data_IF_326586367686
#
_entry.id   IF_326586367686
#
_cell.length_a   1.000
_cell.length_b   1.000
_cell.length_c   1.000
_cell.angle_alpha   90.00
_cell.angle_beta   90.00
_cell.angle_gamma   90.00
#
_symmetry.space_group_name_H-M   'P 1'
#
loop_
_entity.id
_entity.type
_entity.pdbx_description
1 polymer ?
#
# COMPACT_ATOMS: atom_id res chain seq x y z
N UNK A 1 -18.41 -3.87 25.07
CA UNK A 1 -18.47 -2.41 24.53
C UNK A 1 -19.83 -2.35 24.89
N UNK A 2 -20.35 -0.99 25.22
CA UNK A 2 -21.30 -0.54 24.92
C UNK A 2 -21.88 -0.63 23.39
N UNK A 3 -23.51 -0.11 23.35
CA UNK A 3 -24.28 0.15 22.34
C UNK A 3 -24.27 1.60 21.57
N UNK A 4 -23.84 2.47 22.47
CA UNK A 4 -23.33 3.66 22.57
C UNK A 4 -21.75 3.60 21.86
N UNK A 5 -21.18 3.05 22.14
CA UNK A 5 -19.50 3.07 21.44
C UNK A 5 -19.40 2.60 20.05
N UNK A 6 -20.36 1.39 20.22
CA UNK A 6 -20.20 0.98 18.70
C UNK A 6 -21.39 1.69 17.56
N UNK A 7 -22.09 2.55 17.93
CA UNK A 7 -23.12 3.33 17.29
C UNK A 7 -22.12 4.62 16.63
N UNK A 8 -20.56 5.44 18.25
CA UNK A 8 -19.94 5.99 17.94
C UNK A 8 -18.99 5.90 17.10
N UNK A 9 -18.15 4.59 17.17
CA UNK A 9 -17.21 4.40 16.01
C UNK A 9 -17.81 4.33 14.72
N UNK A 10 -18.87 3.62 14.79
CA UNK A 10 -19.82 3.32 13.03
C UNK A 10 -19.67 5.00 12.72
N UNK A 11 -20.28 6.00 13.51
CA UNK A 11 -20.16 7.30 13.05
C UNK A 11 -19.23 8.11 12.49
N UNK A 12 -18.10 7.68 13.07
CA UNK A 12 -16.80 8.03 13.00
C UNK A 12 -16.13 7.34 11.79
N UNK A 13 -16.38 6.18 11.33
CA UNK A 13 -15.53 5.60 10.18
C UNK A 13 -16.35 6.46 9.15
N UNK A 14 -18.25 6.14 8.95
CA UNK A 14 -18.67 7.06 8.24
C UNK A 14 -18.26 8.18 7.74
N UNK A 15 -18.23 9.21 8.64
CA UNK A 15 -17.54 10.57 8.33
C UNK A 15 -16.20 10.54 7.85
N UNK A 16 -14.99 9.76 8.28
CA UNK A 16 -13.54 9.69 8.09
C UNK A 16 -14.10 9.21 6.29
N UNK A 17 -14.84 8.02 6.21
CA UNK A 17 -14.56 7.80 4.86
C UNK A 17 -14.99 8.81 3.54
N UNK A 18 -16.36 9.44 4.12
CA UNK A 18 -16.53 10.70 3.20
C UNK A 18 -15.57 11.38 2.87
N UNK A 19 -14.76 12.13 4.03
CA UNK A 19 -13.73 12.82 3.95
C UNK A 19 -12.50 12.66 3.26
N UNK A 20 -12.00 10.78 3.30
CA UNK A 20 -11.00 10.41 2.55
C UNK A 20 -11.88 10.54 1.09
N UNK A 21 -13.29 9.95 0.79
CA UNK A 21 -13.71 9.84 -0.76
C UNK A 21 -13.11 11.82 -1.33
N UNK A 22 -13.78 12.35 -0.67
CA UNK A 22 -13.81 13.50 -1.44
C UNK A 22 -11.99 14.54 -1.51
N UNK A 23 -11.49 13.82 -0.32
CA UNK A 23 -9.97 14.34 -0.78
C UNK A 23 -9.12 13.80 -1.94
N UNK A 24 -9.42 12.27 -1.93
CA UNK A 24 -9.31 11.82 -3.03
C UNK A 24 -9.55 12.28 -4.35
N UNK A 25 -10.44 12.41 -4.17
CA UNK A 25 -11.45 12.58 -5.66
C UNK A 25 -10.91 13.88 -6.16
N UNK A 26 -11.44 14.82 -5.15
CA UNK A 26 -10.17 16.29 -5.01
C UNK A 26 -8.96 16.12 -5.85
N UNK A 27 -8.21 15.42 -5.25
CA UNK A 27 -6.86 15.21 -5.21
C UNK A 27 -6.64 14.56 -7.22
N UNK A 28 -7.35 13.88 -7.09
CA UNK A 28 -7.66 13.26 -8.78
C UNK A 28 -8.00 14.03 -9.80
N UNK A 29 -9.09 14.77 -9.36
CA UNK A 29 -9.63 16.06 -10.18
C UNK A 29 -8.35 17.01 -10.92
N UNK A 30 -7.75 17.47 -9.52
CA UNK A 30 -7.00 18.27 -9.81
C UNK A 30 -5.65 18.17 -10.71
N UNK A 31 -5.30 17.06 -10.77
CA UNK A 31 -4.16 16.18 -10.95
C UNK A 31 -4.29 15.78 -12.63
N UNK A 32 -5.89 15.48 -13.06
CA UNK A 32 -6.23 14.60 -14.05
C UNK A 32 -5.93 15.51 -15.30
N UNK A 33 -5.96 16.75 -15.21
CA UNK A 33 -5.84 17.73 -16.38
C UNK A 33 -3.79 17.78 -17.05
N UNK A 34 -3.51 17.43 -15.90
CA UNK A 34 -1.89 17.50 -16.02
C UNK A 34 -1.27 16.39 -16.50
N UNK A 35 -2.03 15.34 -16.23
CA UNK A 35 -1.98 13.94 -16.42
C UNK A 35 -2.06 13.49 -17.90
N UNK A 36 -3.04 14.16 -18.27
CA UNK A 36 -3.95 14.08 -19.77
C UNK A 36 -2.87 15.14 -20.69
N UNK A 37 -2.70 15.47 -20.27
CA UNK A 37 -1.37 16.85 -20.89
C UNK A 37 0.11 15.97 -21.15
N UNK A 38 0.66 15.34 -19.90
CA UNK A 38 1.85 14.99 -20.06
C UNK A 38 2.36 13.99 -19.92
N UNK A 39 1.14 12.37 -19.92
CA UNK A 39 0.99 11.07 -19.54
C UNK A 39 1.04 10.69 -21.28
N UNK A 40 -0.72 10.94 -21.30
CA UNK A 40 -1.42 10.52 -22.36
C UNK A 40 -1.26 11.25 -23.43
N UNK A 41 -0.71 12.04 -24.04
CA UNK A 41 -0.31 12.60 -25.28
C UNK A 41 1.16 12.08 -25.70
N UNK A 42 1.78 11.37 -24.88
CA UNK A 42 3.19 10.67 -25.13
C UNK A 42 2.95 9.21 -25.59
N UNK A 43 4.38 9.17 -26.60
CA UNK A 43 4.34 7.59 -26.32
C UNK A 43 4.51 6.61 -25.24
N UNK A 44 3.61 5.56 -24.40
CA UNK A 44 3.76 4.71 -23.62
C UNK A 44 4.91 4.05 -23.48
N UNK A 45 5.51 3.80 -22.63
CA UNK A 45 6.44 3.12 -21.71
C UNK A 45 6.12 2.32 -21.25
N UNK A 46 7.13 1.44 -20.94
CA UNK A 46 6.84 0.49 -19.51
C UNK A 46 6.63 1.11 -18.24
N UNK A 47 7.18 1.67 -18.36
CA UNK A 47 7.65 2.58 -16.57
C UNK A 47 5.97 3.33 -16.76
N UNK A 48 5.60 3.79 -17.79
CA UNK A 48 3.90 4.56 -17.50
C UNK A 48 3.26 3.69 -17.36
N UNK A 49 2.87 2.41 -18.01
CA UNK A 49 1.95 1.38 -17.57
C UNK A 49 1.84 0.82 -15.95
N UNK A 50 3.28 0.93 -15.27
CA UNK A 50 3.12 0.64 -14.06
C UNK A 50 2.91 1.94 -13.01
N UNK A 51 2.78 3.33 -13.94
CA UNK A 51 2.25 4.12 -13.04
C UNK A 51 0.95 4.18 -13.20
N UNK A 52 0.68 4.56 -14.05
CA UNK A 52 -0.91 4.06 -14.24
C UNK A 52 -1.34 3.03 -13.72
N UNK A 53 -0.74 1.62 -13.52
CA UNK A 53 -1.60 0.99 -13.07
C UNK A 53 -1.22 1.36 -11.33
N UNK A 54 0.01 1.50 -10.52
CA UNK A 54 -0.39 1.70 -9.21
C UNK A 54 -1.17 2.85 -9.08
N UNK A 55 -1.40 3.62 -10.00
CA UNK A 55 -2.05 5.26 -9.61
C UNK A 55 -3.78 4.93 -9.52
N UNK A 56 -4.38 4.10 -10.42
CA UNK A 56 -5.78 3.67 -11.31
C UNK A 56 -6.41 2.92 -9.87
N UNK A 57 -5.20 1.79 -9.44
CA UNK A 57 -5.03 0.74 -9.15
C UNK A 57 -5.32 1.02 -7.24
N UNK A 58 -4.69 2.50 -6.90
CA UNK A 58 -4.38 2.66 -5.52
C UNK A 58 -6.10 3.67 -5.61
N UNK A 59 -6.35 4.32 -6.02
CA UNK A 59 -7.46 5.00 -6.32
C UNK A 59 -8.98 4.03 -6.26
N UNK A 60 -9.06 2.84 -7.68
CA UNK A 60 -9.85 2.15 -6.82
C UNK A 60 -9.99 1.01 -5.59
N UNK A 61 -8.45 0.67 -5.18
CA UNK A 61 -8.58 0.08 -4.00
C UNK A 61 -9.11 1.00 -2.55
N UNK A 62 -8.88 2.54 -2.57
CA UNK A 62 -9.05 3.58 -2.02
C UNK A 62 -10.99 3.76 -1.58
N UNK A 63 -11.47 4.03 -2.82
CA UNK A 63 -12.66 3.85 -3.23
C UNK A 63 -14.06 2.50 -2.50
N UNK A 64 -13.18 1.67 -2.90
CA UNK A 64 -13.59 0.18 -2.31
C UNK A 64 -13.77 0.28 -1.03
N UNK A 65 -12.71 0.85 -0.12
CA UNK A 65 -12.30 0.86 1.18
C UNK A 65 -13.36 2.00 1.59
N UNK A 66 -13.70 2.71 1.10
CA UNK A 66 -14.12 4.22 1.32
C UNK A 66 -15.59 3.36 1.48
N UNK A 67 -16.34 2.92 0.30
CA UNK A 67 -17.62 2.16 0.41
C UNK A 67 -17.89 0.98 1.62
N UNK A 68 -16.71 0.28 1.97
CA UNK A 68 -17.13 -0.65 2.66
C UNK A 68 -16.86 0.03 4.27
N UNK A 69 -16.60 1.36 4.31
CA UNK A 69 -17.00 1.44 5.53
C UNK A 69 -18.00 2.14 6.18
N UNK A 70 -19.00 1.88 5.66
CA UNK A 70 -20.40 2.43 6.06
C UNK A 70 -21.48 3.12 5.43
N UNK A 71 -20.83 2.47 4.04
CA UNK A 71 -21.72 4.10 2.98
C UNK A 71 -22.67 3.24 2.73
N UNK A 72 -22.76 1.93 2.26
CA UNK A 72 -23.20 0.59 1.83
C UNK A 72 -24.23 -0.22 2.53
N UNK A 73 -25.00 -0.62 3.08
CA UNK A 73 -25.57 -1.65 3.45
C UNK A 73 -24.91 -3.14 2.32
N UNK A 74 -23.77 -4.16 2.64
CA UNK A 74 -23.22 -4.68 1.81
C UNK A 74 -24.14 -6.36 2.40
N UNK A 75 -24.78 -7.61 1.44
CA UNK A 75 -24.87 -8.26 2.42
C UNK A 75 -23.93 -9.43 2.84
N UNK A 76 -23.87 -10.13 3.53
CA UNK A 76 -22.87 -11.24 3.83
C UNK A 76 -22.00 -11.86 2.81
N UNK A 77 -22.36 -12.03 1.78
CA UNK A 77 -21.80 -12.96 0.70
C UNK A 77 -20.59 -11.86 0.11
N UNK A 78 -21.13 -10.75 -0.17
CA UNK A 78 -20.58 -9.76 -1.26
C UNK A 78 -19.64 -9.38 -0.25
N UNK A 79 -19.84 -9.00 1.14
CA UNK A 79 -18.86 -8.73 2.16
C UNK A 79 -17.54 -9.58 2.14
N UNK A 80 -17.66 -10.80 2.26
CA UNK A 80 -16.41 -11.58 1.72
C UNK A 80 -15.61 -11.68 0.67
N UNK A 81 -16.59 -11.17 -0.45
CA UNK A 81 -15.79 -11.05 -1.82
C UNK A 81 -14.96 -9.97 -1.70
N UNK A 82 -15.91 -9.32 -0.99
CA UNK A 82 -14.52 -7.52 -1.21
C UNK A 82 -13.54 -7.66 -0.41
N UNK A 83 -13.52 -8.17 1.22
CA UNK A 83 -12.63 -8.33 1.96
C UNK A 83 -11.27 -8.96 1.62
N UNK A 84 -11.87 -9.92 0.85
CA UNK A 84 -10.59 -11.16 -0.16
C UNK A 84 -10.14 -9.70 -1.36
N UNK A 85 -10.91 -9.44 -2.06
CA UNK A 85 -10.71 -8.41 -2.90
C UNK A 85 -9.55 -7.29 -2.32
N UNK A 86 -9.83 -6.88 -1.33
CA UNK A 86 -9.58 -5.45 -0.52
C UNK A 86 -7.77 -6.26 0.03
N UNK A 87 -8.08 -7.14 0.56
CA UNK A 87 -6.61 -7.60 1.11
C UNK A 87 -5.49 -7.81 -0.02
N UNK A 88 -5.81 -8.91 -1.09
CA UNK A 88 -5.35 -9.29 -2.39
C UNK A 88 -4.58 -8.23 -3.04
N UNK A 89 -6.09 -7.39 -3.16
CA UNK A 89 -5.42 -5.98 -3.77
C UNK A 89 -4.73 -4.78 -3.51
N UNK A 90 -4.51 -5.11 -2.23
CA UNK A 90 -3.34 -4.13 -0.85
C UNK A 90 -2.02 -4.73 -1.47
N UNK A 91 -2.37 -6.31 -1.05
CA UNK A 91 -0.83 -6.49 -1.64
C UNK A 91 -0.10 -6.54 -2.62
N UNK A 92 -1.37 -6.89 -4.20
CA UNK A 92 -1.06 -6.61 -5.63
C UNK A 92 -0.25 -4.84 -5.34
N UNK A 93 -0.93 -4.03 -5.02
CA UNK A 93 -0.35 -2.90 -5.31
C UNK A 93 0.76 -2.39 -4.08
N UNK A 94 1.39 -3.24 -3.09
CA UNK A 94 2.52 -3.23 -2.55
C UNK A 94 3.56 -3.40 -3.73
N UNK A 95 3.33 -4.70 -3.96
CA UNK A 95 4.07 -5.38 -4.97
C UNK A 95 4.71 -4.46 -6.46
N UNK A 96 3.31 -3.76 -6.46
CA UNK A 96 3.90 -2.67 -8.22
C UNK A 96 4.66 -1.68 -6.98
N UNK A 97 4.51 -0.92 -6.14
CA UNK A 97 5.23 -0.03 -5.79
C UNK A 97 6.67 -0.36 -5.64
N UNK A 98 6.67 -1.85 -4.57
CA UNK A 98 8.14 -1.66 -4.52
C UNK A 98 8.70 -2.20 -6.27
N UNK A 99 8.27 -2.53 -6.95
CA UNK A 99 8.82 -2.54 -8.34
C UNK A 99 8.93 -1.30 -9.27
N UNK A 100 8.11 -0.34 -8.37
CA UNK A 100 8.79 0.97 -9.35
C UNK A 100 9.96 1.90 -8.04
N UNK A 101 9.61 1.13 -7.21
CA UNK A 101 10.67 1.74 -6.11
C UNK A 101 12.68 0.54 -6.68
N UNK A 102 12.37 -0.30 -6.60
CA UNK A 102 13.35 -1.19 -7.47
C UNK A 102 13.96 -0.09 -9.09
N UNK A 103 13.06 -0.18 -9.71
CA UNK A 103 12.71 0.22 -10.94
C UNK A 103 13.70 1.97 -10.83
N UNK A 104 13.58 2.47 -10.03
CA UNK A 104 14.06 4.35 -9.46
C UNK A 104 15.76 4.24 -9.56
N UNK A 105 15.49 2.60 -8.04
CA UNK A 105 16.94 3.23 -7.53
C UNK A 105 18.01 2.07 -8.50
N UNK A 106 17.38 1.66 -9.60
CA UNK A 106 18.31 1.14 -10.88
C UNK A 106 18.51 2.37 -11.73
N UNK A 107 17.53 3.08 -12.17
CA UNK A 107 18.21 4.74 -12.86
C UNK A 107 19.23 5.20 -12.15
N UNK A 108 18.94 5.09 -11.10
CA UNK A 108 20.03 5.80 -10.21
C UNK A 108 21.28 5.29 -9.88
N UNK A 109 21.60 4.05 -10.04
CA UNK A 109 22.70 2.79 -10.35
C UNK A 109 23.30 2.54 -10.91
N UNK A 110 22.67 2.92 -12.51
CA UNK A 110 23.12 2.25 -13.61
C UNK A 110 24.20 0.90 -13.98
N UNK A 111 24.21 0.33 -12.55
CA UNK A 111 24.62 -1.44 -13.01
C UNK A 111 23.62 -1.89 -13.18
N UNK A 112 23.70 -2.97 -13.81
CA UNK A 112 22.49 -4.43 -14.62
C UNK A 112 22.78 -4.93 -13.33
N UNK A 113 24.15 -5.26 -12.66
CA UNK A 113 23.93 -6.37 -11.38
C UNK A 113 23.70 -6.66 -10.45
N UNK A 114 23.30 -5.10 -9.87
CA UNK A 114 22.55 -4.66 -8.58
C UNK A 114 21.44 -4.93 -8.81
N UNK A 115 20.28 -4.57 -10.14
CA UNK A 115 19.35 -5.10 -10.83
C UNK A 115 18.68 -6.35 -10.38
N UNK A 116 19.87 -7.24 -10.86
CA UNK A 116 19.73 -8.39 -10.86
C UNK A 116 19.29 -8.89 -9.42
N UNK A 117 20.05 -8.84 -8.70
CA UNK A 117 20.48 -9.20 -7.09
C UNK A 117 18.86 -8.44 -6.45
N UNK A 118 18.42 -7.38 -6.71
CA UNK A 118 17.42 -6.58 -6.44
C UNK A 118 15.93 -7.37 -6.80
N UNK A 119 16.20 -7.63 -8.07
CA UNK A 119 14.95 -8.53 -8.34
C UNK A 119 15.05 -9.78 -7.85
N UNK A 120 15.88 -10.37 -7.57
CA UNK A 120 16.22 -11.88 -7.43
C UNK A 120 15.45 -11.92 -5.48
N UNK A 121 16.04 -10.76 -5.21
CA UNK A 121 15.51 -10.68 -3.51
C UNK A 121 14.05 -10.80 -3.54
N UNK A 122 13.31 -9.35 -3.98
CA UNK A 122 12.15 -9.12 -4.37
C UNK A 122 11.69 -10.20 -4.70
N UNK A 123 11.99 -11.11 -5.52
CA UNK A 123 11.21 -12.09 -5.96
C UNK A 123 10.67 -13.57 -5.25
N UNK A 124 12.07 -13.66 -3.98
CA UNK A 124 11.45 -14.59 -2.91
C UNK A 124 10.72 -13.76 -1.73
N UNK A 125 10.94 -12.33 -1.64
CA UNK A 125 10.16 -12.19 -1.11
C UNK A 125 8.42 -12.17 -1.21
N UNK A 126 8.23 -11.96 -2.33
CA UNK A 126 6.58 -12.20 -3.09
C UNK A 126 6.53 -13.66 -3.03
N UNK A 127 7.15 -14.22 -3.82
CA UNK A 127 6.83 -15.99 -2.94
C UNK A 127 6.14 -16.55 -1.70
N UNK A 128 7.51 -15.79 -0.49
CA UNK A 128 6.63 -15.73 0.87
C UNK A 128 5.31 -15.39 0.98
N UNK A 129 5.50 -14.01 0.38
CA UNK A 129 4.22 -13.35 0.63
C UNK A 129 3.00 -13.91 -0.24
N UNK A 130 2.66 -14.65 -0.54
CA UNK A 130 2.20 -15.17 -1.93
C UNK A 130 1.82 -16.55 -1.26
N UNK A 131 2.42 -17.04 -0.74
CA UNK A 131 2.62 -18.09 0.13
C UNK A 131 1.36 -18.24 1.33
N UNK A 132 1.87 -16.73 2.03
CA UNK A 132 1.17 -17.03 2.87
C UNK A 132 -0.03 -16.24 3.12
N UNK A 133 -0.50 -15.36 1.82
CA UNK A 133 -1.93 -15.10 1.77
C UNK A 133 -2.84 -16.32 1.48
N UNK A 134 -2.12 -17.11 0.43
CA UNK A 134 -2.70 -18.91 0.29
C UNK A 134 -3.28 -19.45 1.37
N UNK A 135 -2.01 -19.48 1.93
CA UNK A 135 -1.77 -20.42 3.35
C UNK A 135 -3.17 -19.83 4.37
N UNK A 136 -3.26 -18.65 4.67
CA UNK A 136 -4.18 -17.22 5.44
C UNK A 136 -5.82 -17.87 4.88
N UNK A 137 -5.58 -17.82 3.35
CA UNK A 137 -7.07 -17.49 2.79
C UNK A 137 -7.67 -18.87 2.44
N UNK A 138 -6.28 -20.04 2.30
CA UNK A 138 -7.22 -21.19 2.18
C UNK A 138 -7.77 -22.13 3.52
N UNK A 139 -7.42 -21.73 4.72
CA UNK A 139 -8.09 -22.14 5.42
C UNK A 139 -9.10 -21.44 5.92
N UNK A 140 -10.62 -22.06 5.69
CA UNK A 140 -11.93 -21.87 5.83
C UNK A 140 -12.33 -21.83 7.59
N UNK A 141 -11.26 -22.67 8.45
CA UNK A 141 -11.43 -22.96 9.76
C UNK A 141 -10.75 -21.12 10.60
N UNK A 142 -9.75 -20.31 9.78
CA UNK A 142 -9.87 -19.05 10.21
C UNK A 142 -10.46 -18.29 10.26
N UNK A 143 -11.77 -18.48 9.80
CA UNK A 143 -12.87 -17.45 9.83
C UNK A 143 -14.11 -18.02 10.39
N UNK A 144 -14.28 -19.53 10.69
CA UNK A 144 -14.97 -19.98 11.62
C UNK A 144 -14.44 -20.41 13.23
N UNK A 145 -14.51 -19.22 13.97
CA UNK A 145 -13.63 -19.43 15.33
C UNK A 145 -14.78 -20.96 16.07
N UNK A 146 -14.51 -21.87 15.95
CA UNK A 146 -14.86 -22.96 16.57
C UNK A 146 -13.53 -23.96 17.49
N UNK A 147 -13.01 -23.14 18.51
CA UNK A 147 -12.78 -23.97 19.64
C UNK A 147 -12.84 -24.81 20.31
N UNK A 148 -13.37 -26.32 20.32
CA UNK A 148 -12.78 -27.09 21.37
C UNK A 148 -13.82 -26.90 22.17
N UNK A 149 -14.95 -27.22 22.66
CA UNK A 149 -15.96 -28.03 23.05
C UNK A 149 -17.53 -28.62 22.76
N UNK A 150 -18.18 -27.58 21.42
CA UNK A 150 -19.35 -27.44 21.43
C UNK A 150 -19.37 -28.60 19.98
N UNK A 151 -19.34 -29.91 20.03
CA UNK A 151 -19.63 -30.75 19.02
C UNK A 151 -20.82 -31.44 19.28
N UNK A 152 -21.53 -30.93 18.21
CA UNK A 152 -23.23 -31.52 17.70
C UNK A 152 -24.13 -30.76 16.86
N UNK A 153 -23.77 -29.09 17.61
CA UNK A 153 -25.25 -28.19 16.97
C UNK A 153 -24.99 -27.73 15.58
N UNK A 154 -23.85 -27.56 15.46
CA UNK A 154 -22.86 -26.79 14.32
C UNK A 154 -23.29 -27.24 13.09
N UNK A 155 -24.27 -28.26 12.78
CA UNK A 155 -24.33 -29.75 11.83
C UNK A 155 -24.98 -28.88 10.40
N UNK A 156 -25.66 -27.77 10.83
CA UNK A 156 -27.02 -27.35 9.84
C UNK A 156 -27.12 -25.79 9.50
N UNK A 157 -26.27 -25.04 9.97
CA UNK A 157 -26.39 -23.87 9.46
C UNK A 157 -24.87 -23.68 8.96
N UNK A 158 -24.59 -23.31 7.81
CA UNK A 158 -23.68 -22.90 7.49
C UNK A 158 -23.54 -20.89 7.63
N UNK A 159 -23.23 -20.92 8.61
CA UNK A 159 -23.21 -19.29 9.04
C UNK A 159 -21.75 -19.00 9.26
N UNK A 160 -21.33 -18.11 8.89
CA UNK A 160 -20.11 -17.38 9.03
C UNK A 160 -20.35 -16.83 10.48
N UNK A 161 -19.34 -16.84 11.54
CA UNK A 161 -19.62 -15.92 12.66
C UNK A 161 -18.81 -14.36 12.89
N UNK A 162 -19.96 -14.20 12.12
CA UNK A 162 -20.45 -12.40 11.85
C UNK A 162 -21.56 -12.35 13.49
N UNK A 163 -20.46 -11.45 14.33
CA UNK A 163 -21.47 -11.52 15.52
C UNK A 163 -21.97 -10.11 14.53
N UNK A 164 -23.71 -10.66 14.60
CA UNK A 164 -24.86 -9.45 14.33
C UNK A 164 -25.06 -8.77 15.68
N UNK A 165 -24.09 -7.57 15.65
CA UNK A 165 -24.78 -6.50 16.32
C UNK A 165 -26.12 -6.00 16.22
N UNK A 166 -27.10 -6.54 16.44
CA UNK A 166 -28.87 -6.46 16.57
C UNK A 166 -28.85 -4.86 17.07
N UNK A 167 -28.89 -3.98 16.78
CA UNK A 167 -29.38 -2.59 17.20
C UNK A 167 -30.91 -2.68 16.44
N UNK A 168 -31.83 -1.80 17.19
CA UNK A 168 -33.68 -2.37 17.13
C UNK A 168 -33.59 -2.32 15.69
N UNK A 169 -33.03 -0.87 14.87
CA UNK A 169 -33.39 -0.62 13.60
C UNK A 169 -32.48 -1.03 12.18
N UNK A 170 -30.97 -1.83 12.76
CA UNK A 170 -30.14 -2.11 11.72
C UNK A 170 -28.75 -3.19 12.54
N UNK A 171 -28.62 -4.17 11.45
CA UNK A 171 -27.78 -5.56 11.75
C UNK A 171 -26.07 -5.03 11.17
N UNK A 172 -25.40 -4.76 11.41
CA UNK A 172 -24.37 -5.04 11.43
C UNK A 172 -23.31 -5.77 11.16
N UNK A 173 -22.23 -6.29 10.38
CA UNK A 173 -21.50 -7.10 9.96
C UNK A 173 -20.13 -6.84 10.92
N UNK A 174 -19.71 -7.07 11.88
CA UNK A 174 -18.54 -7.03 12.59
C UNK A 174 -17.27 -8.07 11.94
N UNK A 175 -15.94 -8.00 11.27
CA UNK A 175 -15.40 -9.28 11.15
C UNK A 175 -14.43 -8.90 12.09
N UNK A 176 -14.37 -9.74 12.65
CA UNK A 176 -13.13 -10.05 13.68
C UNK A 176 -12.17 -11.58 13.29
N UNK A 177 -10.96 -11.37 13.55
CA UNK A 177 -10.33 -11.80 13.15
C UNK A 177 -8.98 -12.62 14.46
N UNK A 178 -9.80 -13.93 14.61
CA UNK A 178 -9.56 -14.42 16.13
C UNK A 178 -8.40 -15.24 15.40
N UNK A 179 -7.91 -15.33 14.31
CA UNK A 179 -6.13 -16.17 14.08
C UNK A 179 -5.25 -15.16 14.98
N UNK A 180 -5.01 -16.13 15.70
CA UNK A 180 -3.15 -15.68 16.51
C UNK A 180 -2.23 -14.97 15.44
N UNK A 181 -1.84 -13.75 16.21
CA UNK A 181 -0.99 -12.89 15.72
C UNK A 181 0.15 -13.30 14.79
N UNK A 182 0.70 -15.06 15.00
CA UNK A 182 2.11 -15.03 15.06
C UNK A 182 1.82 -15.00 13.38
N UNK A 183 1.65 -16.09 12.54
CA UNK A 183 1.45 -16.22 11.24
C UNK A 183 2.01 -14.66 10.59
N UNK A 184 0.84 -13.90 10.60
CA UNK A 184 0.92 -12.39 10.28
C UNK A 184 2.38 -11.82 10.05
N UNK A 185 2.78 -11.58 11.66
CA UNK A 185 3.64 -11.24 12.20
C UNK A 185 5.18 -11.47 11.80
N UNK A 186 5.09 -13.07 11.59
CA UNK A 186 6.28 -13.59 10.93
C UNK A 186 6.46 -13.57 9.71
N UNK A 187 5.66 -13.35 9.05
CA UNK A 187 5.41 -12.73 7.52
C UNK A 187 5.63 -11.45 6.60
N UNK A 188 5.24 -10.53 7.81
CA UNK A 188 5.71 -9.43 7.59
C UNK A 188 7.33 -9.32 7.84
N UNK A 189 8.26 -9.42 8.84
CA UNK A 189 9.56 -9.45 8.99
C UNK A 189 10.53 -9.51 7.64
N UNK A 190 10.47 -10.34 7.05
CA UNK A 190 11.02 -10.48 5.41
C UNK A 190 10.78 -9.19 4.82
N UNK A 191 9.51 -8.86 4.48
CA UNK A 191 9.38 -7.58 4.14
C UNK A 191 9.70 -6.51 4.48
N UNK A 192 9.61 -6.11 6.15
CA UNK A 192 10.16 -4.96 6.30
C UNK A 192 11.95 -5.32 6.32
N UNK A 193 12.12 -6.33 6.46
CA UNK A 193 13.59 -6.31 6.34
C UNK A 193 13.89 -5.94 5.23
N UNK A 194 13.53 -5.97 3.86
CA UNK A 194 13.86 -5.93 2.61
C UNK A 194 13.51 -4.42 2.44
N UNK A 195 12.49 -3.91 2.91
CA UNK A 195 12.24 -1.83 2.62
C UNK A 195 13.20 -1.37 3.74
N UNK A 196 13.29 -2.14 4.70
CA UNK A 196 15.05 -1.47 5.20
C UNK A 196 16.14 -1.65 4.65
N UNK A 197 16.08 -2.82 4.02
CA UNK A 197 17.47 -2.96 3.25
C UNK A 197 17.17 -1.98 1.82
N UNK A 198 16.04 -1.55 1.25
CA UNK A 198 16.32 -0.72 -0.18
C UNK A 198 16.47 0.87 0.81
N UNK A 199 15.81 1.40 1.72
CA UNK A 199 15.83 2.46 2.88
C UNK A 199 17.40 3.04 2.48
N UNK A 200 18.21 1.96 3.20
CA UNK A 200 19.83 1.81 3.33
C UNK A 200 20.46 1.97 1.93
N UNK A 201 19.85 1.02 1.02
CA UNK A 201 20.64 1.36 -0.34
C UNK A 201 20.42 2.67 -0.88
N UNK A 202 19.31 3.37 -0.98
CA UNK A 202 18.69 4.49 -1.54
C UNK A 202 19.46 5.67 -0.55
N UNK A 203 19.47 5.45 0.66
CA UNK A 203 20.75 6.93 1.50
C UNK A 203 22.15 6.70 1.03
N UNK A 204 22.42 5.32 1.13
CA UNK A 204 24.03 5.16 0.33
C UNK A 204 24.28 5.76 -0.75
N UNK A 205 23.39 5.81 -1.82
CA UNK A 205 23.43 6.00 -3.18
C UNK A 205 23.56 7.70 -2.75
N UNK A 206 22.67 8.31 -2.33
CA UNK A 206 22.31 9.98 -2.12
C UNK A 206 23.34 9.93 -1.60
N UNK A 207 24.35 9.86 -0.63
CA UNK A 207 25.23 10.07 0.09
C UNK A 207 26.51 9.89 -1.00
N UNK A 208 26.61 8.67 -1.39
CA UNK A 208 27.78 9.27 -2.77
C UNK A 208 27.52 10.11 -3.30
N UNK A 209 26.51 10.10 -4.25
CA UNK A 209 26.24 11.33 -4.97
C UNK A 209 26.91 12.47 -4.93
N UNK A 210 26.35 12.77 -3.27
CA UNK A 210 26.56 14.19 -2.46
C UNK A 210 27.98 14.33 -2.72
N UNK A 211 28.64 13.42 -1.93
CA UNK A 211 30.33 13.34 -2.00
C UNK A 211 30.70 13.13 -3.52
N UNK A 212 30.42 12.42 -4.25
CA UNK A 212 31.08 13.10 -5.68
C UNK A 212 31.03 14.25 -6.31
N UNK A 213 29.94 14.54 -6.05
CA UNK A 213 29.47 16.26 -6.52
C UNK A 213 30.32 17.34 -5.78
N UNK A 214 30.23 16.91 -4.05
CA UNK A 214 30.99 17.95 -3.47
C UNK A 214 32.64 17.97 -3.60
N UNK A 215 33.32 17.44 -4.49
CA UNK A 215 34.57 17.26 -5.41
C UNK A 215 34.71 18.34 -6.38
N UNK A 216 34.02 18.32 -7.07
CA UNK A 216 33.61 19.11 -8.58
C UNK A 216 33.02 20.45 -8.44
N UNK A 217 32.79 20.75 -6.89
CA UNK A 217 32.51 22.60 -6.86
C UNK A 217 31.74 23.01 -7.90
N UNK A 218 30.55 21.97 -8.33
CA UNK A 218 29.68 22.53 -9.04
C UNK A 218 28.10 22.62 -8.07
N UNK A 219 27.53 23.69 -8.54
CA UNK A 219 26.31 24.57 -7.75
C UNK A 219 25.34 23.70 -7.83
N UNK A 220 25.03 22.86 -6.13
CA UNK A 220 24.15 21.75 -6.38
C UNK A 220 22.75 22.12 -7.55
N UNK A 221 22.30 21.37 -8.27
CA UNK A 221 21.25 21.32 -9.00
C UNK A 221 20.06 21.18 -7.88
N UNK A 222 19.40 22.18 -7.72
CA UNK A 222 18.33 21.72 -6.65
C UNK A 222 16.97 20.94 -7.15
N UNK A 223 17.04 20.41 -8.58
CA UNK A 223 16.15 19.46 -9.44
C UNK A 223 16.94 18.22 -8.49
N UNK A 224 17.74 17.95 -8.28
CA UNK A 224 18.04 16.52 -8.15
C UNK A 224 18.25 16.40 -6.55
N UNK A 225 18.19 17.47 -5.80
CA UNK A 225 18.25 17.08 -3.93
C UNK A 225 16.50 16.73 -4.05
N UNK A 226 15.92 17.95 -5.14
CA UNK A 226 14.00 17.88 -4.77
C UNK A 226 13.79 16.39 -5.16
N UNK A 227 14.00 15.20 -5.81
CA UNK A 227 14.16 13.81 -6.47
C UNK A 227 14.22 13.00 -5.31
N UNK A 228 15.66 13.02 -4.77
CA UNK A 228 16.24 12.00 -3.96
C UNK A 228 15.60 12.59 -2.24
N UNK A 229 14.91 13.83 -2.77
CA UNK A 229 14.12 14.11 -0.94
C UNK A 229 12.80 13.18 -0.79
N UNK A 230 12.30 13.75 -2.36
CA UNK A 230 11.06 12.85 -2.44
C UNK A 230 10.80 11.28 -2.58
N UNK A 231 11.75 10.93 -2.89
CA UNK A 231 12.02 9.11 -2.91
C UNK A 231 12.65 8.74 -1.56
N UNK A 232 12.93 9.27 -1.01
CA UNK A 232 13.02 9.16 0.67
C UNK A 232 11.82 8.94 0.91
N UNK A 233 11.31 10.41 1.47
CA UNK A 233 9.99 10.24 2.27
C UNK A 233 8.97 9.26 1.78
N UNK A 234 8.82 8.78 0.46
CA UNK A 234 8.20 7.74 -0.25
C UNK A 234 8.71 6.25 0.28
N UNK A 235 10.13 6.18 0.58
CA UNK A 235 10.55 5.01 1.39
C UNK A 235 10.35 5.01 2.62
N UNK A 236 10.37 6.06 3.61
CA UNK A 236 10.23 5.99 4.82
C UNK A 236 8.43 5.69 5.46
N UNK A 237 7.28 6.51 4.22
CA UNK A 237 6.13 6.13 4.30
C UNK A 237 5.99 5.47 4.16
N UNK A 238 6.59 3.90 3.15
CA UNK A 238 5.95 2.99 3.09
C UNK A 238 6.71 2.11 3.93
N UNK A 239 7.87 1.94 4.58
CA UNK A 239 8.44 1.63 5.59
C UNK A 239 7.50 1.50 6.77
N UNK A 240 7.06 2.93 7.20
CA UNK A 240 6.68 3.49 8.52
C UNK A 240 4.86 2.82 8.18
N UNK A 241 3.83 2.83 7.12
CA UNK A 241 2.82 1.78 6.46
C UNK A 241 3.22 0.20 7.14
N UNK A 242 3.98 -0.40 6.68
CA UNK A 242 4.59 -1.97 7.02
C UNK A 242 4.81 -1.92 8.40
N UNK A 243 5.55 -1.21 9.05
CA UNK A 243 5.81 -0.91 10.35
C UNK A 243 4.12 -1.39 11.35
N UNK A 244 3.72 -0.04 11.03
CA UNK A 244 1.92 0.08 11.07
C UNK A 244 1.34 -0.87 11.17
N UNK A 245 1.15 -1.64 9.86
CA UNK A 245 0.79 -2.78 9.54
C UNK A 245 1.20 -3.92 10.71
N UNK A 246 2.05 -4.53 10.88
CA UNK A 246 2.85 -5.19 11.61
C UNK A 246 2.24 -5.07 13.11
N UNK A 247 2.61 -3.75 13.90
CA UNK A 247 1.97 -3.34 14.84
C UNK A 247 0.83 -3.91 15.70
N UNK A 248 -0.19 -3.64 14.22
CA UNK A 248 -1.63 -3.51 14.74
C UNK A 248 -2.28 -5.21 14.56
N UNK A 249 -0.80 -6.56 14.51
CA UNK A 249 -1.12 -7.69 14.90
C UNK A 249 -0.87 -7.60 16.30
N UNK A 250 -0.13 -6.97 17.38
CA UNK A 250 0.20 -6.86 18.24
C UNK A 250 -1.15 -6.66 19.31
N UNK A 251 -2.11 -6.30 19.36
CA UNK A 251 -3.05 -5.90 20.06
C UNK A 251 -3.44 -4.83 20.28
N UNK A 252 -3.05 -3.99 19.33
CA UNK A 252 -3.08 -2.38 20.12
C UNK A 252 -4.40 -1.57 20.04
N UNK A 253 -4.59 -0.48 21.07
CA UNK A 253 -6.32 -0.14 21.14
C UNK A 253 -6.70 0.43 20.29
N UNK A 254 -7.85 0.66 19.85
CA UNK A 254 -8.74 0.43 18.51
C UNK A 254 -8.54 1.78 18.15
N UNK A 255 -8.41 2.89 18.90
CA UNK A 255 -8.08 4.08 18.11
C UNK A 255 -7.14 4.50 17.30
N UNK A 256 -5.74 3.84 17.84
CA UNK A 256 -4.64 4.12 17.27
C UNK A 256 -4.51 2.78 15.55
N UNK A 257 -5.70 1.42 15.66
CA UNK A 257 -5.81 1.05 14.41
C UNK A 257 -6.79 1.79 13.25
N UNK A 258 -7.81 2.75 14.07
CA UNK A 258 -8.60 3.87 13.07
C UNK A 258 -7.49 4.75 12.29
N UNK A 259 -6.72 4.91 13.31
CA UNK A 259 -5.47 5.96 12.77
C UNK A 259 -4.83 5.56 11.75
N UNK A 260 -4.30 4.27 12.27
CA UNK A 260 -3.13 3.72 11.16
C UNK A 260 -3.98 3.14 9.98
N UNK A 261 -5.28 2.78 10.08
CA UNK A 261 -5.88 2.60 8.77
C UNK A 261 -6.18 3.79 7.77
N UNK A 262 -6.00 5.18 8.24
CA UNK A 262 -6.58 6.37 7.61
C UNK A 262 -5.37 6.29 6.92
N UNK A 263 -4.41 5.76 7.81
CA UNK A 263 -2.77 6.38 7.16
C UNK A 263 -2.44 5.47 5.65
N UNK A 264 -2.74 4.17 5.52
CA UNK A 264 -2.44 3.30 5.14
C UNK A 264 -3.25 3.56 4.02
N UNK A 265 -4.82 3.74 3.80
CA UNK A 265 -5.96 4.12 3.06
C UNK A 265 -5.13 5.64 2.22
N UNK A 266 -4.54 6.39 3.05
CA UNK A 266 -4.10 7.83 1.80
C UNK A 266 -2.90 7.61 1.84
N UNK A 267 -1.69 7.05 2.06
CA UNK A 267 -0.43 7.05 2.00
C UNK A 267 -0.19 6.90 0.35
N UNK A 268 -1.51 5.83 -0.40
CA UNK A 268 -1.19 6.05 -2.24
C UNK A 268 -1.39 7.38 -2.89
N UNK A 269 -2.19 8.32 -1.94
CA UNK A 269 -2.90 9.25 -2.34
C UNK A 269 -1.85 10.46 -2.47
N UNK A 270 -0.86 10.73 -1.59
CA UNK A 270 -0.10 11.60 -1.17
C UNK A 270 0.75 11.51 -2.10
N UNK A 271 1.72 10.25 -2.05
CA UNK A 271 2.58 9.78 -2.55
C UNK A 271 2.64 9.94 -3.81
N UNK A 272 1.19 9.80 -5.05
CA UNK A 272 1.29 10.02 -6.12
C UNK A 272 1.33 11.45 -6.60
N UNK A 273 1.41 12.45 -6.12
CA UNK A 273 1.23 13.89 -6.12
C UNK A 273 2.01 14.17 -7.47
N UNK A 274 1.91 14.06 -8.87
CA UNK A 274 2.92 13.99 -10.14
C UNK A 274 3.75 15.45 -10.13
N UNK A 275 3.31 16.27 -9.57
CA UNK A 275 3.27 17.84 -10.60
C UNK A 275 4.98 18.16 -10.15
N UNK A 276 6.07 17.41 -9.02
CA UNK A 276 7.22 17.55 -9.20
C UNK A 276 7.76 16.18 -9.85
N UNK A 277 7.42 15.33 -9.63
CA UNK A 277 8.29 14.14 -9.85
C UNK A 277 8.23 13.69 -11.41
N UNK A 278 7.36 13.85 -11.87
CA UNK A 278 6.86 13.96 -13.69
C UNK A 278 7.50 14.42 -14.61
N UNK A 279 8.24 16.09 -14.44
CA UNK A 279 9.33 16.48 -14.84
C UNK A 279 10.41 16.20 -14.87
N UNK A 280 11.13 15.72 -13.60
CA UNK A 280 12.09 15.02 -13.29
C UNK A 280 12.46 13.71 -13.61
N UNK A 281 11.62 12.70 -13.80
CA UNK A 281 11.94 11.76 -14.89
C UNK A 281 12.43 11.71 -16.25
N UNK A 282 11.59 12.80 -16.72
CA UNK A 282 11.78 13.01 -18.01
C UNK A 282 13.12 13.37 -18.58
N UNK A 283 13.17 14.59 -17.31
CA UNK A 283 14.94 15.41 -17.55
C UNK A 283 15.84 14.34 -17.71
N UNK A 284 16.02 13.74 -16.90
CA UNK A 284 17.14 12.64 -16.47
C UNK A 284 16.78 11.85 -17.34
N UNK A 285 15.91 11.19 -17.86
CA UNK A 285 15.79 10.39 -19.09
C UNK A 285 16.51 10.53 -20.37
N UNK A 286 16.06 11.87 -20.72
CA UNK A 286 16.76 12.22 -22.04
C UNK A 286 18.21 12.89 -21.70
N UNK A 287 18.57 13.10 -20.32
CA UNK A 287 20.32 13.44 -20.21
C UNK A 287 21.19 11.82 -20.20
N UNK A 288 20.10 11.06 -20.01
CA UNK A 288 21.18 9.87 -19.76
C UNK A 288 20.89 9.19 -21.19
N UNK A 289 20.12 9.76 -21.85
CA UNK A 289 20.23 9.21 -23.60
C UNK A 289 21.73 10.28 -24.32
N UNK A 290 21.55 11.50 -23.95
CA UNK A 290 22.77 11.85 -24.53
C UNK A 290 24.15 11.61 -23.96
N UNK A 291 23.89 10.95 -22.76
CA UNK A 291 25.73 10.30 -22.48
C UNK A 291 25.76 8.69 -23.02
N UNK A 292 24.55 8.27 -22.96
CA UNK A 292 24.91 7.11 -23.29
C UNK A 292 25.22 6.79 -25.26
N UNK A 293 24.66 7.92 -25.85
CA UNK A 293 25.05 8.02 -27.33
C UNK A 293 26.13 9.17 -27.35
N UNK A 294 26.49 10.11 -26.57
CA UNK A 294 27.92 10.60 -26.83
C UNK A 294 29.35 10.05 -26.52
N UNK A 295 29.59 9.09 -27.31
CA UNK A 295 31.22 8.98 -27.74
C UNK A 295 30.87 8.24 -29.39
#
# INVERSE_FOLDING_TARGET
MSDEEVAYALRWNNNIAIMIFGLISYEYILHFEKEVKFVWTRKWSMMTYLYLAVRYFGVFLAMLCACWGGLMYIPERVSYVLAVLLEWGFSIYFWLAEVILIWRLYALYQSRSILYVLIGLFSIVVAISVGMDIFLYSRPVAFSGEFLLGSIACKLTSRCIVQEIVTPNVKYCTSSFNIGPMPAIYASIPIVCFDIFLVILAVLVLVRHLRERREIQIKPNTYIILIVRCHIIYFLLNLTNQILMTVLWANIPPAVMSLSEGFINSAPVYCCAPSDCQHLGYTCQRRLRTYQYGV
#
